data_IF_680214393046
#
_entry.id   IF_680214393046
#
_cell.length_a   1.000
_cell.length_b   1.000
_cell.length_c   1.000
_cell.angle_alpha   90.00
_cell.angle_beta   90.00
_cell.angle_gamma   90.00
#
_symmetry.space_group_name_H-M   'P 1'
#
loop_
_entity.id
_entity.type
_entity.pdbx_description
1 polymer ?
#
# COMPACT_ATOMS: atom_id res chain seq x y z
N UNK A 1 8.93 20.85 -4.86
CA UNK A 1 8.96 21.28 -3.16
C UNK A 1 8.09 22.20 -3.44
N UNK A 2 6.45 21.38 -2.45
CA UNK A 2 4.99 22.23 -2.71
C UNK A 2 5.84 22.88 -1.55
N UNK A 3 5.78 24.39 -1.86
CA UNK A 3 6.22 25.26 -0.50
C UNK A 3 4.62 24.80 0.26
N UNK A 4 5.20 24.25 1.82
CA UNK A 4 4.60 24.81 2.57
C UNK A 4 3.73 25.86 3.11
N UNK A 5 2.58 25.88 2.56
CA UNK A 5 1.95 27.53 2.92
C UNK A 5 2.22 27.87 4.56
N UNK A 6 2.52 28.63 4.83
CA UNK A 6 2.20 29.34 6.07
C UNK A 6 0.99 28.99 6.46
N UNK A 7 0.49 28.04 7.13
CA UNK A 7 -1.20 27.57 7.73
C UNK A 7 -0.92 28.71 9.07
N UNK A 8 -2.29 29.40 8.70
CA UNK A 8 -2.36 30.46 9.80
C UNK A 8 -3.14 29.83 11.22
N UNK A 9 -2.45 30.12 12.38
CA UNK A 9 -2.79 29.25 13.40
C UNK A 9 -4.52 29.27 13.54
N UNK A 10 -5.10 28.11 13.75
CA UNK A 10 -6.58 27.68 13.94
C UNK A 10 -7.11 28.47 15.39
N UNK A 11 -7.83 28.76 15.09
CA UNK A 11 -8.67 29.16 15.91
C UNK A 11 -8.49 28.22 17.90
N UNK A 12 -8.64 28.09 19.03
CA UNK A 12 -8.43 27.29 19.99
C UNK A 12 -9.46 26.43 20.08
N UNK A 13 -10.96 26.55 19.52
CA UNK A 13 -11.82 25.88 19.63
C UNK A 13 -11.71 24.84 17.89
N UNK A 14 -11.03 25.20 16.91
CA UNK A 14 -11.13 24.92 16.17
C UNK A 14 -9.88 24.00 15.77
N UNK A 15 -9.17 24.29 16.21
CA UNK A 15 -7.75 23.46 16.94
C UNK A 15 -8.24 22.02 18.02
N UNK A 16 -9.10 22.56 18.64
CA UNK A 16 -9.23 21.03 20.03
C UNK A 16 -10.01 20.31 19.01
N UNK A 17 -11.64 20.68 18.23
CA UNK A 17 -12.19 19.87 17.44
C UNK A 17 -11.50 19.13 16.41
N UNK A 18 -10.64 19.44 15.94
CA UNK A 18 -9.36 18.91 14.96
C UNK A 18 -8.86 17.63 15.58
N UNK A 19 -8.08 17.63 16.90
CA UNK A 19 -7.43 16.64 17.32
C UNK A 19 -8.39 16.23 18.11
N UNK A 20 -9.91 16.35 18.51
CA UNK A 20 -10.70 15.37 18.86
C UNK A 20 -11.37 14.15 18.29
N UNK A 21 -11.73 15.10 16.62
CA UNK A 21 -12.07 13.97 15.69
C UNK A 21 -10.83 12.90 14.99
N UNK A 22 -9.70 13.53 15.45
CA UNK A 22 -8.82 12.66 14.94
C UNK A 22 -8.53 11.42 15.54
N UNK A 23 -8.75 12.05 17.06
CA UNK A 23 -8.28 10.79 17.97
C UNK A 23 -9.80 9.72 18.02
N UNK A 24 -11.12 10.29 18.25
CA UNK A 24 -12.40 9.38 18.11
C UNK A 24 -12.16 9.07 16.36
N UNK A 25 -11.61 9.01 15.35
CA UNK A 25 -11.46 8.22 13.88
C UNK A 25 -10.68 7.39 14.57
N UNK A 26 -9.29 7.47 15.00
CA UNK A 26 -8.61 6.69 15.51
C UNK A 26 -9.11 5.21 16.40
N UNK A 27 -9.49 5.50 17.54
CA UNK A 27 -10.15 5.14 18.13
C UNK A 27 -11.28 3.91 17.61
N UNK A 28 -12.07 5.15 16.81
CA UNK A 28 -12.85 4.07 16.28
C UNK A 28 -12.62 2.88 14.90
N UNK A 29 -11.44 3.07 14.49
CA UNK A 29 -10.31 2.39 13.77
C UNK A 29 -10.11 1.15 14.63
N UNK A 30 -9.56 1.36 15.52
CA UNK A 30 -9.07 0.64 16.41
C UNK A 30 -9.90 -0.24 17.14
N UNK A 31 -11.07 -0.18 17.35
CA UNK A 31 -12.11 -1.04 18.02
C UNK A 31 -13.17 -1.21 16.48
N UNK A 32 -12.50 -1.18 15.60
CA UNK A 32 -13.99 -1.33 14.34
C UNK A 32 -14.15 -2.99 14.34
N UNK A 33 -13.75 -3.94 14.53
CA UNK A 33 -13.92 -5.36 15.10
C UNK A 33 -14.60 -5.53 15.72
N UNK A 34 -15.14 -4.43 17.30
CA UNK A 34 -15.97 -4.65 18.05
C UNK A 34 -17.33 -3.81 17.43
N UNK A 35 -17.16 -3.36 16.29
CA UNK A 35 -18.74 -2.14 16.02
C UNK A 35 -19.43 -3.59 14.92
N UNK A 36 -20.93 -3.21 14.69
CA UNK A 36 -21.55 -3.69 13.84
C UNK A 36 -21.10 -3.97 12.53
N UNK A 37 -20.93 -4.89 12.10
CA UNK A 37 -20.23 -5.59 10.47
C UNK A 37 -21.30 -4.19 9.37
N UNK A 38 -22.07 -3.60 10.07
CA UNK A 38 -22.90 -2.48 9.09
C UNK A 38 -22.25 -1.01 9.22
N UNK A 39 -21.06 -0.93 9.67
CA UNK A 39 -20.26 0.15 9.56
C UNK A 39 -18.26 0.01 9.18
N UNK A 40 -18.31 -0.02 7.71
CA UNK A 40 -17.02 -0.37 7.52
C UNK A 40 -16.06 0.63 7.58
N UNK A 41 -14.74 0.44 8.11
CA UNK A 41 -13.96 1.13 8.06
C UNK A 41 -13.67 2.73 7.29
N UNK A 42 -14.01 2.61 6.08
CA UNK A 42 -13.85 3.69 5.01
C UNK A 42 -15.10 4.64 5.64
N UNK A 43 -16.78 4.28 6.21
CA UNK A 43 -17.24 4.93 6.37
C UNK A 43 -17.05 5.35 7.84
N UNK A 44 -16.10 5.32 8.60
CA UNK A 44 -15.76 6.24 9.64
C UNK A 44 -14.33 6.90 9.77
N UNK A 45 -14.11 6.92 8.52
CA UNK A 45 -12.92 8.18 7.98
C UNK A 45 -13.56 8.98 7.00
N UNK A 46 -14.72 8.88 6.50
CA UNK A 46 -15.68 9.71 6.04
C UNK A 46 -16.35 10.30 6.81
N UNK A 47 -17.04 10.03 7.74
CA UNK A 47 -17.34 10.75 8.80
C UNK A 47 -16.95 11.53 9.40
N UNK A 48 -15.33 11.31 9.49
CA UNK A 48 -14.55 11.97 10.22
C UNK A 48 -13.94 13.12 9.44
N UNK A 49 -14.00 13.19 8.04
CA UNK A 49 -13.59 13.89 7.26
C UNK A 49 -14.74 14.87 7.07
N UNK A 50 -15.89 14.23 7.23
CA UNK A 50 -17.18 15.31 7.23
C UNK A 50 -17.14 16.03 8.39
N UNK A 51 -16.82 15.79 9.71
CA UNK A 51 -16.89 16.47 10.75
C UNK A 51 -15.53 16.94 10.94
N UNK A 52 -14.95 17.04 10.14
CA UNK A 52 -13.49 18.38 10.11
C UNK A 52 -13.83 19.42 9.35
N UNK A 53 -14.84 19.49 8.46
CA UNK A 53 -15.58 20.56 7.22
C UNK A 53 -16.43 21.26 7.90
N UNK A 54 -17.84 20.14 8.95
CA UNK A 54 -18.50 20.57 9.77
C UNK A 54 -18.52 21.63 10.91
N UNK A 55 -16.91 21.34 11.40
CA UNK A 55 -16.51 22.12 12.65
C UNK A 55 -15.74 23.21 12.31
N UNK A 56 -15.69 23.35 10.79
CA UNK A 56 -15.24 24.78 10.40
C UNK A 56 -13.22 24.45 10.54
N UNK A 57 -12.69 23.00 11.06
CA UNK A 57 -10.86 22.86 10.72
C UNK A 57 -10.59 23.09 9.60
N UNK A 58 -11.85 22.59 8.67
CA UNK A 58 -11.12 22.92 6.94
C UNK A 58 -12.24 23.21 6.50
N UNK A 59 -11.90 24.30 5.14
CA UNK A 59 -12.85 24.65 4.00
C UNK A 59 -13.20 23.58 2.89
N UNK A 60 -14.63 23.57 2.48
CA UNK A 60 -14.60 22.30 1.49
C UNK A 60 -13.47 22.55 0.67
N UNK A 61 -12.89 23.75 0.50
CA UNK A 61 -12.24 23.91 -0.81
C UNK A 61 -10.79 23.51 -0.34
N UNK A 62 -10.27 23.42 0.99
CA UNK A 62 -9.23 22.88 1.40
C UNK A 62 -9.15 21.64 1.71
N UNK A 63 -10.51 20.72 1.85
CA UNK A 63 -10.85 19.50 1.71
C UNK A 63 -10.45 19.12 0.51
N UNK A 64 -11.03 19.80 -0.30
CA UNK A 64 -10.58 19.47 -1.95
C UNK A 64 -9.59 18.88 -2.66
N UNK A 65 -8.55 19.99 -2.15
CA UNK A 65 -7.03 20.74 -2.36
C UNK A 65 -6.41 19.01 -1.27
N UNK A 66 -6.63 19.34 -0.71
CA UNK A 66 -6.11 17.49 0.10
C UNK A 66 -6.35 16.34 -0.67
N UNK A 67 -7.35 16.28 -1.60
CA UNK A 67 -7.51 15.09 -2.13
C UNK A 67 -6.28 14.46 -3.53
N UNK A 68 -5.47 13.77 -3.00
CA UNK A 68 -4.72 13.30 -3.71
C UNK A 68 -5.05 12.69 -5.04
N UNK A 69 -5.70 13.05 -5.81
CA UNK A 69 -6.52 12.67 -7.18
C UNK A 69 -5.13 11.26 -7.76
N UNK A 70 -3.90 11.43 -7.83
CA UNK A 70 -3.32 10.46 -8.65
C UNK A 70 -3.28 9.15 -7.87
N UNK A 71 -2.87 8.47 -6.48
CA UNK A 71 -3.60 7.15 -6.06
C UNK A 71 -5.15 6.55 -6.08
N UNK A 72 -5.92 8.01 -6.57
CA UNK A 72 -7.13 7.33 -6.39
C UNK A 72 -7.16 6.49 -7.87
N UNK A 73 -6.81 7.36 -9.47
CA UNK A 73 -6.92 7.11 -10.70
C UNK A 73 -6.07 6.16 -10.97
N UNK A 74 -4.88 5.67 -9.97
CA UNK A 74 -3.56 4.22 -9.84
C UNK A 74 -4.80 3.11 -9.79
N UNK A 75 -5.74 3.44 -8.14
CA UNK A 75 -6.24 2.33 -7.84
C UNK A 75 -6.89 1.57 -9.15
N UNK A 76 -8.20 2.60 -9.54
CA UNK A 76 -9.60 2.44 -10.14
C UNK A 76 -9.04 1.85 -11.84
N UNK A 77 -7.91 2.38 -12.33
CA UNK A 77 -7.45 1.94 -13.33
C UNK A 77 -6.84 0.65 -13.38
N UNK A 78 -5.97 0.38 -12.14
CA UNK A 78 -5.57 -0.81 -12.11
C UNK A 78 -7.03 -2.18 -11.62
N UNK A 79 -7.93 -1.76 -11.34
CA UNK A 79 -9.20 -2.58 -10.87
C UNK A 79 -9.67 -2.79 -12.16
N UNK A 80 -9.40 -1.78 -12.72
CA UNK A 80 -10.02 -1.39 -14.73
C UNK A 80 -9.33 -2.09 -15.35
N UNK A 81 -8.22 -2.81 -15.40
CA UNK A 81 -7.11 -3.57 -15.80
C UNK A 81 -7.77 -5.00 -15.35
N UNK A 82 -7.59 -5.23 -14.33
CA UNK A 82 -8.11 -6.30 -13.63
C UNK A 82 -9.25 -6.86 -14.20
N UNK A 83 -10.24 -5.94 -14.37
CA UNK A 83 -11.74 -6.71 -14.94
C UNK A 83 -11.72 -6.69 -15.85
N UNK A 84 -10.80 -6.08 -17.14
CA UNK A 84 -10.36 -6.36 -18.69
C UNK A 84 -10.17 -7.39 -18.65
N UNK A 85 -8.98 -7.61 -17.96
CA UNK A 85 -8.00 -8.93 -18.65
C UNK A 85 -8.96 -10.17 -18.12
N UNK A 86 -9.90 -10.10 -16.90
CA UNK A 86 -11.01 -11.41 -17.15
C UNK A 86 -12.08 -11.21 -18.01
N UNK A 87 -12.32 -9.85 -19.03
CA UNK A 87 -13.54 -10.36 -19.63
C UNK A 87 -12.69 -10.52 -21.29
N UNK A 88 -12.06 -10.28 -21.20
CA UNK A 88 -11.07 -10.35 -22.76
C UNK A 88 -10.27 -11.99 -22.70
N UNK A 89 -10.37 -12.78 -21.70
CA UNK A 89 -9.97 -13.99 -21.28
C UNK A 89 -8.39 -13.98 -21.64
N UNK A 90 -8.08 -12.58 -21.66
CA UNK A 90 -6.59 -12.77 -21.08
C UNK A 90 -5.81 -13.00 -19.97
N UNK A 91 -6.37 -12.98 -18.67
CA UNK A 91 -6.73 -13.78 -17.54
C UNK A 91 -6.16 -15.15 -17.56
N UNK A 92 -6.92 -15.91 -18.29
CA UNK A 92 -7.02 -17.27 -18.73
C UNK A 92 -5.68 -17.52 -19.13
N UNK A 93 -4.95 -16.64 -20.35
CA UNK A 93 -3.26 -17.40 -21.32
C UNK A 93 -2.67 -17.02 -19.86
N UNK A 94 -2.42 -15.86 -19.04
CA UNK A 94 -1.78 -15.38 -18.49
C UNK A 94 -1.57 -16.51 -17.20
N UNK A 95 -2.68 -17.19 -16.76
CA UNK A 95 -2.82 -18.09 -15.90
C UNK A 95 -1.82 -19.45 -16.27
N UNK A 96 -2.33 -19.42 -17.46
CA UNK A 96 -1.36 -21.03 -17.63
C UNK A 96 -0.13 -20.91 -17.95
N UNK A 97 0.45 -19.23 -18.33
CA UNK A 97 1.80 -18.87 -18.18
C UNK A 97 2.40 -19.44 -16.83
N UNK A 98 1.52 -18.60 -15.83
CA UNK A 98 2.14 -18.88 -14.42
C UNK A 98 2.17 -19.93 -14.38
N UNK A 99 0.83 -21.25 -14.14
CA UNK A 99 0.87 -22.30 -14.31
C UNK A 99 2.05 -23.23 -15.09
N UNK A 100 2.39 -23.01 -16.04
CA UNK A 100 3.76 -23.33 -16.69
C UNK A 100 4.82 -23.22 -16.21
N UNK A 101 5.10 -21.84 -15.39
CA UNK A 101 6.30 -21.71 -14.63
C UNK A 101 6.68 -22.39 -13.24
N UNK A 102 5.30 -21.88 -12.49
CA UNK A 102 4.85 -22.55 -11.03
C UNK A 102 5.14 -24.19 -10.94
N UNK A 103 4.05 -24.94 -11.76
CA UNK A 103 3.62 -26.18 -11.79
C UNK A 103 2.36 -25.81 -11.29
N UNK A 104 1.71 -27.30 -11.73
CA UNK A 104 0.31 -27.48 -10.96
C UNK A 104 0.05 -27.81 -9.40
N UNK A 105 0.73 -27.82 -8.62
CA UNK A 105 0.95 -27.87 -6.70
C UNK A 105 2.17 -26.82 -6.57
N UNK A 106 1.83 -25.73 -6.69
CA UNK A 106 3.42 -25.09 -6.08
C UNK A 106 3.92 -25.04 -4.67
N UNK A 107 4.71 -25.01 -4.58
CA UNK A 107 5.66 -24.84 -2.93
C UNK A 107 5.13 -23.59 -2.40
N UNK A 108 4.04 -23.30 -1.66
CA UNK A 108 4.08 -21.57 -0.80
C UNK A 108 4.58 -21.03 -0.79
N UNK A 109 6.65 -21.66 -0.12
CA UNK A 109 7.37 -20.73 0.07
C UNK A 109 8.07 -20.36 -1.55
N UNK A 110 8.00 -21.20 -2.67
CA UNK A 110 8.34 -20.68 -3.89
C UNK A 110 7.59 -19.76 -4.03
N UNK A 111 5.79 -19.57 -4.11
CA UNK A 111 5.39 -18.89 -4.27
C UNK A 111 5.45 -17.16 -3.48
N UNK A 112 5.62 -17.54 -2.20
CA UNK A 112 5.92 -15.79 -1.39
C UNK A 112 7.09 -15.95 -1.96
N UNK A 113 8.07 -16.30 -1.99
CA UNK A 113 9.56 -16.01 -2.30
C UNK A 113 9.70 -14.82 -3.63
N UNK A 114 9.18 -15.81 -4.95
CA UNK A 114 8.83 -15.06 -5.71
C UNK A 114 8.05 -13.57 -5.98
N UNK A 115 6.84 -13.25 -5.36
CA UNK A 115 6.19 -12.23 -5.31
C UNK A 115 7.19 -11.48 -4.70
N UNK A 116 7.68 -11.35 -2.91
CA UNK A 116 8.49 -11.18 -2.73
C UNK A 116 9.78 -10.52 -3.32
N UNK A 117 10.33 -11.03 -3.83
CA UNK A 117 11.40 -10.80 -5.17
C UNK A 117 11.19 -9.85 -6.26
N UNK A 118 9.85 -10.20 -6.67
CA UNK A 118 9.20 -9.27 -7.96
C UNK A 118 9.00 -7.92 -7.26
N UNK A 119 8.38 -8.11 -6.34
CA UNK A 119 7.64 -6.68 -5.50
C UNK A 119 9.01 -6.13 -4.79
N UNK A 120 9.86 -6.61 -4.01
CA UNK A 120 10.95 -5.93 -3.81
C UNK A 120 11.86 -5.43 -4.83
N UNK A 121 12.37 -6.04 -6.02
CA UNK A 121 13.47 -5.52 -6.65
C UNK A 121 12.95 -4.15 -7.76
N UNK A 122 11.29 -4.70 -8.26
CA UNK A 122 10.53 -3.66 -8.78
C UNK A 122 10.39 -2.65 -8.19
N UNK A 123 10.20 -2.56 -7.17
CA UNK A 123 10.00 -1.04 -6.32
C UNK A 123 11.42 -0.17 -6.02
N UNK A 124 12.05 -0.73 -6.03
CA UNK A 124 13.48 -0.17 -6.19
C UNK A 124 13.59 0.86 -7.09
N UNK A 125 12.69 0.72 -8.22
CA UNK A 125 13.16 2.04 -9.40
C UNK A 125 11.56 1.95 -10.17
N UNK A 126 10.47 2.15 -9.21
CA UNK A 126 9.24 2.59 -9.34
C UNK A 126 8.81 3.02 -7.60
N UNK A 127 7.35 3.96 -7.81
CA UNK A 127 6.62 4.15 -6.92
C UNK A 127 5.82 2.80 -6.49
N UNK A 128 6.39 3.17 -5.01
CA UNK A 128 5.46 1.66 -4.70
C UNK A 128 3.83 1.29 -4.30
N UNK A 129 3.10 2.60 -4.22
CA UNK A 129 1.85 2.52 -4.83
C UNK A 129 1.44 1.68 -6.11
N UNK A 130 2.12 2.65 -7.09
CA UNK A 130 2.14 2.20 -8.10
C UNK A 130 2.27 0.74 -8.99
N UNK A 131 3.32 0.03 -8.09
CA UNK A 131 4.01 -0.82 -8.30
C UNK A 131 2.64 -2.36 -7.32
N UNK A 132 2.44 -2.08 -6.40
CA UNK A 132 1.25 -2.36 -5.62
C UNK A 132 -0.08 -2.50 -6.62
N UNK A 133 -0.31 -1.49 -6.62
CA UNK A 133 -1.82 -1.79 -8.01
C UNK A 133 -1.74 -2.27 -8.97
N UNK A 134 -0.35 -2.12 -9.56
CA UNK A 134 -0.16 -3.28 -11.08
C UNK A 134 -0.38 -4.59 -10.55
N UNK A 135 0.68 -5.03 -9.52
CA UNK A 135 0.36 -6.41 -9.41
C UNK A 135 -1.09 -6.78 -8.76
N UNK A 136 -2.10 -6.46 -8.35
CA UNK A 136 -3.07 -6.64 -7.72
C UNK A 136 -3.59 -7.60 -8.57
N UNK A 137 -4.09 -7.12 -9.45
CA UNK A 137 -4.74 -8.21 -10.66
C UNK A 137 -3.93 -9.42 -10.73
N UNK A 138 -2.54 -9.28 -10.48
CA UNK A 138 -1.92 -10.66 -11.29
C UNK A 138 -2.10 -11.79 -9.61
N UNK A 139 -2.21 -11.06 -8.87
CA UNK A 139 -2.14 -11.87 -7.67
C UNK A 139 -3.72 -12.37 -7.44
N UNK A 140 -4.64 -11.60 -7.56
CA UNK A 140 -5.92 -11.82 -7.94
C UNK A 140 -5.90 -13.23 -8.66
N UNK A 141 -5.21 -13.32 -10.20
CA UNK A 141 -5.67 -14.33 -11.06
C UNK A 141 -5.10 -15.46 -10.54
N UNK A 142 -4.09 -15.09 -10.22
CA UNK A 142 -3.56 -16.21 -9.51
C UNK A 142 -3.57 -17.02 -8.48
N UNK A 143 -4.45 -16.26 -7.52
CA UNK A 143 -5.10 -16.70 -6.43
C UNK A 143 -6.59 -17.87 -6.65
N UNK A 144 -7.09 -16.57 -8.14
CA UNK A 144 -8.17 -17.66 -8.36
C UNK A 144 -7.79 -18.76 -9.43
N UNK A 145 -6.68 -19.50 -9.76
CA UNK A 145 -6.42 -20.28 -10.89
C UNK A 145 -6.24 -21.05 -10.12
N UNK A 146 -5.57 -21.35 -8.76
CA UNK A 146 -5.74 -22.16 -7.39
C UNK A 146 -6.13 -22.41 -6.45
N UNK A 147 -6.96 -21.51 -6.80
CA UNK A 147 -8.28 -21.16 -5.49
C UNK A 147 -7.50 -21.02 -3.86
N UNK A 148 -6.55 -19.97 -3.92
CA UNK A 148 -6.55 -20.00 -2.62
C UNK A 148 -7.00 -18.76 -2.10
N UNK A 149 -6.11 -18.57 -0.89
CA UNK A 149 -6.84 -16.91 -0.02
C UNK A 149 -5.61 -15.68 -0.58
N UNK A 150 -6.47 -14.58 -1.30
CA UNK A 150 -5.44 -13.90 -1.44
C UNK A 150 -4.69 -12.73 -0.58
N UNK A 151 -5.26 -12.60 0.69
CA UNK A 151 -5.00 -12.30 1.51
C UNK A 151 -3.63 -12.76 1.52
N UNK A 152 -2.70 -13.44 2.16
CA UNK A 152 -1.60 -13.82 2.09
C UNK A 152 -0.61 -13.07 1.68
N UNK A 153 -0.97 -13.16 -0.07
CA UNK A 153 -0.39 -12.98 -0.88
C UNK A 153 -0.04 -11.18 -1.56
N UNK A 154 -1.69 -10.73 -1.06
CA UNK A 154 -1.43 -9.17 -1.00
C UNK A 154 -0.70 -8.10 0.14
N UNK A 155 -1.22 -8.90 1.22
CA UNK A 155 -0.28 -9.02 2.65
C UNK A 155 1.54 -8.57 2.11
N UNK A 156 2.00 -9.91 1.75
CA UNK A 156 3.39 -9.92 1.63
C UNK A 156 3.63 -8.72 0.44
N UNK A 157 3.28 -9.02 -0.74
CA UNK A 157 3.23 -7.44 -1.70
C UNK A 157 3.17 -6.37 -0.76
N UNK A 158 2.13 -5.99 -0.20
CA UNK A 158 2.11 -4.51 -0.16
C UNK A 158 3.84 -4.92 1.35
N UNK A 159 3.89 -5.39 1.75
CA UNK A 159 5.44 -5.57 2.63
C UNK A 159 6.43 -5.32 1.56
N UNK A 160 6.27 -6.65 0.50
CA UNK A 160 7.62 -6.20 0.03
C UNK A 160 7.76 -4.92 -1.00
N UNK A 161 6.86 -4.41 -1.63
CA UNK A 161 6.39 -3.06 -2.10
C UNK A 161 7.27 -2.05 -1.20
N UNK A 162 6.78 -2.19 -0.33
CA UNK A 162 7.60 -1.08 0.89
C UNK A 162 8.62 -0.81 1.67
N UNK A 163 9.06 -2.13 1.38
CA UNK A 163 10.59 -2.41 1.85
C UNK A 163 11.52 -2.21 0.53
N UNK A 164 11.58 -0.45 0.26
CA UNK A 164 11.94 0.64 -0.91
C UNK A 164 12.86 1.69 -0.15
N UNK A 165 14.11 1.27 0.32
CA UNK A 165 14.63 2.33 0.88
C UNK A 165 16.44 2.29 0.27
N UNK A 166 16.49 1.41 -0.94
CA UNK A 166 17.75 1.58 -1.38
C UNK A 166 18.15 2.11 -2.63
N UNK A 167 16.95 2.93 -3.11
CA UNK A 167 16.53 3.56 -4.36
C UNK A 167 16.20 4.83 -4.01
N UNK A 168 16.32 6.14 -4.22
CA UNK A 168 15.88 7.32 -4.41
C UNK A 168 14.83 7.59 -5.14
N UNK A 169 14.05 6.10 -5.82
CA UNK A 169 13.16 6.33 -6.81
C UNK A 169 11.56 6.02 -6.45
N UNK A 170 12.01 5.34 -5.18
CA UNK A 170 10.35 4.55 -4.82
C UNK A 170 9.58 5.89 -4.32
N UNK A 171 10.27 6.52 -3.12
CA UNK A 171 9.95 7.25 -2.42
C UNK A 171 10.45 8.57 -2.47
N UNK A 172 9.40 9.43 -1.75
CA UNK A 172 10.05 11.11 -1.43
C UNK A 172 10.85 11.09 -0.52
N UNK A 173 10.96 10.28 0.73
CA UNK A 173 11.52 10.76 1.71
C UNK A 173 13.22 10.00 1.28
N UNK A 174 13.11 9.52 0.74
CA UNK A 174 14.66 8.86 0.68
C UNK A 174 15.51 9.70 -0.19
N UNK A 175 15.44 10.70 -1.17
CA UNK A 175 15.86 11.52 -1.41
C UNK A 175 15.77 12.68 -0.25
N UNK A 176 14.87 13.17 0.26
CA UNK A 176 14.79 14.24 1.47
C UNK A 176 15.87 13.87 2.21
N UNK A 177 16.05 12.57 3.08
CA UNK A 177 17.53 12.17 3.65
C UNK A 177 18.49 12.53 3.57
N UNK A 178 18.45 12.27 1.72
CA UNK A 178 20.12 12.02 1.27
C UNK A 178 20.20 13.87 1.51
N UNK A 179 19.25 14.59 0.83
CA UNK A 179 19.82 16.45 1.01
C UNK A 179 19.80 16.46 1.94
N UNK A 180 19.29 15.92 3.23
CA UNK A 180 19.62 16.57 4.69
C UNK A 180 20.61 16.04 5.51
N UNK A 181 21.01 14.94 4.79
CA UNK A 181 21.91 14.05 5.43
C UNK A 181 23.40 14.13 5.08
N UNK A 182 23.28 14.53 3.29
CA UNK A 182 24.45 14.27 2.72
C UNK A 182 24.74 13.09 2.05
N UNK A 183 24.08 11.68 2.04
CA UNK A 183 24.58 10.43 1.92
C UNK A 183 24.24 10.34 0.28
N UNK A 184 25.17 9.80 -0.25
CA UNK A 184 25.25 9.46 -1.65
C UNK A 184 24.18 8.11 -1.62
N UNK A 185 24.41 7.60 -2.85
CA UNK A 185 23.54 6.55 -3.34
C UNK A 185 24.25 5.05 -3.06
N UNK A 186 25.65 5.19 -3.01
CA UNK A 186 26.57 4.42 -2.01
C UNK A 186 26.08 3.60 -0.66
N UNK A 187 25.74 5.12 0.37
CA UNK A 187 25.61 4.90 1.46
C UNK A 187 24.30 4.22 1.95
N UNK A 188 23.02 4.27 1.01
CA UNK A 188 21.97 4.08 1.18
C UNK A 188 22.12 2.37 0.88
N UNK A 189 23.02 1.97 -0.25
CA UNK A 189 23.14 0.80 -0.29
C UNK A 189 23.80 -0.22 0.66
N UNK A 190 25.23 0.08 0.85
CA UNK A 190 25.63 -0.27 1.94
C UNK A 190 24.78 -0.38 3.24
N UNK A 191 24.53 0.34 3.95
CA UNK A 191 23.41 0.68 5.26
C UNK A 191 22.25 0.34 5.16
N UNK A 192 21.98 0.12 4.22
CA UNK A 192 20.38 -0.39 3.80
C UNK A 192 20.35 -2.10 3.58
N UNK A 193 21.22 -2.45 2.80
CA UNK A 193 21.16 -4.04 1.96
C UNK A 193 21.12 -4.60 3.58
N UNK A 194 21.50 -4.33 4.61
CA UNK A 194 21.45 -5.66 5.88
C UNK A 194 20.42 -5.80 6.30
N UNK A 195 19.98 -4.13 6.69
CA UNK A 195 18.23 -4.22 6.99
C UNK A 195 17.37 -4.90 5.98
N UNK A 196 17.20 -4.66 4.70
CA UNK A 196 16.68 -5.02 3.65
C UNK A 196 16.78 -6.79 3.62
N UNK A 197 17.64 -6.93 3.63
CA UNK A 197 17.83 -8.67 3.98
C UNK A 197 17.26 -9.38 5.18
N UNK A 198 17.39 -8.88 6.17
CA UNK A 198 17.05 -8.97 7.14
C UNK A 198 15.06 -8.79 7.75
N UNK A 199 14.56 -7.87 7.40
CA UNK A 199 13.48 -7.59 6.92
C UNK A 199 12.47 -8.57 5.80
N UNK A 200 13.20 -8.72 4.65
CA UNK A 200 12.77 -9.86 4.16
C UNK A 200 13.04 -10.97 4.19
N UNK A 201 13.90 -11.67 4.94
CA UNK A 201 13.47 -12.97 5.86
C UNK A 201 12.57 -13.07 6.54
N UNK A 202 12.72 -12.23 7.65
CA UNK A 202 11.37 -12.27 8.99
C UNK A 202 10.51 -11.50 8.06
N UNK A 203 9.77 -11.38 7.39
CA UNK A 203 8.51 -11.00 6.10
C UNK A 203 8.23 -12.15 5.35
N UNK A 204 9.32 -12.97 4.69
CA UNK A 204 8.98 -14.47 4.25
C UNK A 204 8.34 -15.21 5.33
N UNK A 205 9.17 -15.45 6.26
CA UNK A 205 9.02 -16.39 7.16
C UNK A 205 7.60 -16.07 7.74
N UNK A 206 7.56 -15.21 8.17
CA UNK A 206 6.32 -14.80 8.98
C UNK A 206 5.09 -14.91 8.01
N UNK A 207 5.35 -14.30 6.92
CA UNK A 207 3.84 -14.63 6.01
C UNK A 207 3.53 -16.40 5.45
N UNK A 208 4.87 -16.66 5.27
CA UNK A 208 4.54 -18.14 5.46
C UNK A 208 4.38 -19.16 6.59
N UNK A 209 4.18 -18.60 7.97
CA UNK A 209 3.64 -19.14 8.62
C UNK A 209 2.75 -18.69 9.15
N UNK A 210 2.58 -17.37 9.55
CA UNK A 210 0.80 -16.96 9.59
C UNK A 210 0.07 -16.65 8.53
N UNK A 211 0.51 -16.33 7.18
CA UNK A 211 -0.84 -16.28 6.70
C UNK A 211 -0.28 -16.99 5.08
N UNK A 212 -0.32 -17.95 5.01
CA UNK A 212 0.26 -19.37 3.90
C UNK A 212 -0.87 -19.01 2.87
N UNK A 213 -0.73 -18.83 1.67
CA UNK A 213 -1.47 -18.80 0.16
C UNK A 213 -2.74 -19.88 0.56
N UNK A 214 -2.36 -21.02 1.27
CA UNK A 214 -3.40 -21.83 1.03
C UNK A 214 -3.36 -22.97 2.56
#
# INVERSE_FOLDING_TARGET
>A
LRQMKEQKPLPPFQEFCGYGIFVAVVIAILFSNKLPATIPTWMICFIGAVLTILTGVLSEKEAMESLTMPPIFLYIGSLAVGNALVASGAGDFIAQGLQAILGENPSKWLVIILFWFAGFIVTQFMSNMALYSALQPVVLLLCATYAWNPTGLFNMLWKATFTSYLTPLSTVAIPLCMSVGGYKQKDLLRMGLVPALVISVANIVWCGLFFPPY
#
